data_IF_930928318994
#
_entry.id   IF_930928318994
#
_cell.length_a   1.000
_cell.length_b   1.000
_cell.length_c   1.000
_cell.angle_alpha   90.00
_cell.angle_beta   90.00
_cell.angle_gamma   90.00
#
_symmetry.space_group_name_H-M   'P 1'
#
loop_
_entity.id
_entity.type
_entity.pdbx_description
1 polymer ?
#
# COMPACT_ATOMS: atom_id res chain seq x y z
N UNK A 1 -24.24 -65.74 -12.33
CA UNK A 1 -22.81 -64.56 -11.59
C UNK A 1 -22.15 -64.63 -12.69
N UNK A 2 -21.29 -63.92 -12.31
CA UNK A 2 -19.96 -63.85 -13.18
C UNK A 2 -19.70 -63.53 -14.76
N UNK A 3 -19.21 -62.50 -14.76
CA UNK A 3 -18.35 -61.43 -14.41
C UNK A 3 -17.95 -60.04 -15.63
N UNK A 4 -18.57 -59.37 -15.43
CA UNK A 4 -18.24 -57.98 -16.32
C UNK A 4 -16.63 -57.81 -16.18
N UNK A 5 -16.11 -57.20 -17.74
CA UNK A 5 -15.44 -56.48 -18.28
C UNK A 5 -15.51 -55.18 -17.44
N UNK A 6 -14.46 -54.42 -17.10
CA UNK A 6 -13.29 -53.94 -17.84
C UNK A 6 -12.34 -52.87 -17.27
N UNK A 7 -11.45 -53.12 -17.34
CA UNK A 7 -9.85 -52.27 -16.81
C UNK A 7 -10.54 -50.63 -16.71
N UNK A 8 -10.96 -49.86 -15.40
CA UNK A 8 -10.37 -48.87 -15.07
C UNK A 8 -9.12 -48.39 -14.56
N UNK A 9 -8.45 -47.60 -15.29
CA UNK A 9 -6.95 -47.38 -15.12
C UNK A 9 -7.16 -46.51 -13.35
N UNK A 10 -6.28 -46.78 -12.68
CA UNK A 10 -5.91 -46.26 -11.30
C UNK A 10 -5.71 -44.48 -11.77
N UNK A 11 -6.05 -43.80 -11.76
CA UNK A 11 -5.77 -42.51 -11.92
C UNK A 11 -5.40 -42.42 -10.40
N UNK A 12 -3.91 -42.29 -10.55
CA UNK A 12 -2.69 -41.31 -9.58
C UNK A 12 -3.45 -40.37 -8.92
N UNK A 13 -3.42 -40.37 -7.54
CA UNK A 13 -4.09 -39.27 -6.70
C UNK A 13 -2.21 -38.34 -6.73
N UNK A 14 -2.76 -37.04 -7.76
CA UNK A 14 -2.22 -36.12 -8.26
C UNK A 14 -2.18 -35.07 -6.14
N UNK A 15 -1.47 -35.73 -5.41
CA UNK A 15 -1.29 -34.46 -4.56
C UNK A 15 -0.74 -33.36 -5.41
N UNK A 16 -1.32 -32.67 -5.32
CA UNK A 16 -1.46 -31.19 -5.76
C UNK A 16 -1.23 -30.77 -4.25
N UNK A 17 -0.05 -30.76 -3.71
CA UNK A 17 1.20 -29.29 -3.12
C UNK A 17 0.29 -27.69 -3.73
N UNK A 18 -0.33 -27.57 -3.18
CA UNK A 18 -1.03 -26.17 -2.67
C UNK A 18 0.39 -25.88 -1.55
N UNK A 19 1.31 -25.42 -2.46
CA UNK A 19 2.00 -24.74 -1.55
C UNK A 19 0.75 -23.39 -0.69
N UNK A 20 1.21 -23.63 0.61
CA UNK A 20 0.28 -22.96 1.34
C UNK A 20 1.33 -21.67 1.28
N UNK A 21 1.81 -21.00 0.13
CA UNK A 21 1.88 -19.37 -0.33
C UNK A 21 1.69 -18.50 1.58
N UNK A 22 2.44 -18.29 2.37
CA UNK A 22 2.30 -18.26 3.37
C UNK A 22 1.48 -16.63 3.39
N UNK A 23 0.50 -15.89 3.79
CA UNK A 23 -0.44 -15.04 3.50
C UNK A 23 0.57 -14.09 3.89
N UNK A 24 1.85 -14.36 4.84
CA UNK A 24 2.29 -13.07 5.53
C UNK A 24 3.45 -12.85 4.05
N UNK A 25 3.96 -13.88 3.60
CA UNK A 25 4.97 -13.28 2.52
C UNK A 25 4.57 -12.60 1.49
N UNK A 26 2.99 -12.75 0.78
CA UNK A 26 2.52 -11.86 -0.25
C UNK A 26 2.46 -10.64 0.25
N UNK A 27 2.05 -10.67 1.47
CA UNK A 27 1.43 -9.32 2.14
C UNK A 27 2.86 -8.53 2.25
N UNK A 28 4.09 -9.14 2.97
CA UNK A 28 5.17 -8.22 2.71
C UNK A 28 5.78 -7.96 1.16
N UNK A 29 5.32 -8.53 0.15
CA UNK A 29 5.53 -8.44 -1.24
C UNK A 29 5.02 -7.50 -1.68
N UNK A 30 3.48 -6.58 -1.28
CA UNK A 30 2.54 -6.18 -1.93
C UNK A 30 2.89 -4.82 -1.25
N UNK A 31 3.44 -4.69 0.23
CA UNK A 31 3.64 -3.54 0.82
C UNK A 31 5.13 -2.74 0.59
N UNK A 32 6.28 -3.83 0.27
CA UNK A 32 7.62 -3.57 -0.73
C UNK A 32 7.16 -2.53 -2.41
N UNK A 33 5.61 -3.20 -2.97
CA UNK A 33 5.79 -3.25 -4.28
C UNK A 33 4.79 -1.43 -4.13
N UNK A 34 4.11 -1.30 -2.93
CA UNK A 34 3.45 -0.16 -2.45
C UNK A 34 4.69 0.98 -2.49
N UNK A 35 5.80 0.61 -1.93
CA UNK A 35 6.53 1.03 -1.37
C UNK A 35 7.44 2.04 -2.51
N UNK A 36 7.92 1.21 -3.27
CA UNK A 36 8.39 1.42 -4.30
C UNK A 36 7.71 2.36 -5.37
N UNK A 37 6.31 1.93 -5.32
CA UNK A 37 5.59 3.39 -6.32
C UNK A 37 5.15 4.03 -5.98
N UNK A 38 5.16 4.27 -4.29
CA UNK A 38 4.71 5.48 -3.87
C UNK A 38 5.96 6.76 -3.50
N UNK A 39 6.98 5.87 -3.39
CA UNK A 39 8.42 7.23 -3.49
C UNK A 39 8.36 7.35 -4.95
N UNK A 40 8.48 6.33 -6.13
CA UNK A 40 8.36 6.63 -7.35
C UNK A 40 7.74 8.47 -8.15
N UNK A 41 6.10 8.07 -7.24
CA UNK A 41 5.02 9.00 -7.49
C UNK A 41 4.87 9.95 -7.00
N UNK A 42 6.06 9.96 -5.86
CA UNK A 42 5.43 11.37 -4.17
C UNK A 42 5.49 12.49 -5.16
N UNK A 43 4.13 13.19 -5.15
CA UNK A 43 3.54 14.19 -5.27
C UNK A 43 4.59 16.04 -5.22
N UNK A 44 5.50 15.71 -3.92
CA UNK A 44 5.97 16.92 -3.82
C UNK A 44 7.51 16.82 -4.05
N UNK A 45 8.14 15.47 -4.96
CA UNK A 45 9.25 15.47 -5.58
C UNK A 45 9.95 16.59 -6.01
N UNK A 46 8.95 17.84 -6.18
CA UNK A 46 9.71 18.59 -7.36
C UNK A 46 9.94 20.00 -5.78
N UNK A 47 9.40 19.87 -5.12
CA UNK A 47 9.90 20.83 -4.05
C UNK A 47 11.12 20.89 -3.18
N UNK A 48 11.61 19.69 -3.79
CA UNK A 48 13.21 19.35 -3.48
C UNK A 48 13.73 19.72 -4.33
N UNK A 49 13.82 20.03 -5.47
CA UNK A 49 14.67 20.96 -6.74
C UNK A 49 14.88 21.79 -6.46
N UNK A 50 14.80 22.43 -5.43
CA UNK A 50 14.82 24.14 -5.37
C UNK A 50 16.05 24.12 -3.84
N UNK A 51 16.12 22.92 -3.40
CA UNK A 51 16.89 22.77 -1.89
C UNK A 51 18.76 22.95 -2.63
N UNK A 52 19.14 23.69 -1.98
CA UNK A 52 20.58 24.00 -2.06
C UNK A 52 21.66 22.80 -2.22
N UNK A 53 22.67 22.06 -2.80
CA UNK A 53 23.24 21.36 -2.54
C UNK A 53 22.49 19.49 -2.90
N UNK A 54 21.31 19.70 -3.03
CA UNK A 54 20.51 18.63 -3.36
C UNK A 54 20.57 17.95 -4.31
N UNK A 55 20.95 16.41 -4.81
CA UNK A 55 20.95 16.20 -6.06
C UNK A 55 19.62 15.14 -5.80
N UNK A 56 18.97 15.01 -7.55
CA UNK A 56 18.06 14.08 -8.00
C UNK A 56 17.81 12.52 -7.93
N UNK A 57 18.98 12.17 -7.82
CA UNK A 57 19.35 10.92 -7.83
C UNK A 57 19.24 10.45 -5.94
N UNK A 58 19.23 11.48 -5.01
CA UNK A 58 18.85 11.18 -3.86
C UNK A 58 17.26 11.13 -3.50
N UNK A 59 16.95 11.58 -4.34
CA UNK A 59 15.17 12.05 -3.82
C UNK A 59 14.73 10.54 -3.37
N UNK A 60 14.46 9.70 -4.15
CA UNK A 60 14.34 8.48 -3.70
C UNK A 60 14.54 7.74 -2.04
N UNK A 61 15.95 8.13 -1.87
CA UNK A 61 16.48 7.67 -0.44
C UNK A 61 15.76 8.59 0.44
N UNK A 62 15.97 9.73 0.08
CA UNK A 62 15.38 10.56 0.92
C UNK A 62 13.64 10.51 1.15
N UNK A 63 12.73 10.18 0.15
CA UNK A 63 11.50 10.16 0.40
C UNK A 63 11.86 8.56 1.53
N UNK A 64 12.06 7.54 1.11
CA UNK A 64 12.49 6.26 1.77
C UNK A 64 12.57 6.45 3.26
N UNK A 65 13.88 7.64 3.77
CA UNK A 65 14.25 8.12 5.08
C UNK A 65 12.80 8.45 5.97
N UNK A 66 12.32 9.53 5.27
CA UNK A 66 11.02 10.04 5.58
C UNK A 66 9.72 9.05 6.11
N UNK A 67 9.51 8.52 5.25
CA UNK A 67 8.92 6.51 5.38
C UNK A 67 9.04 6.03 6.46
N UNK A 68 10.56 6.06 6.16
CA UNK A 68 10.65 4.99 7.25
C UNK A 68 10.95 5.11 8.92
N UNK A 69 11.30 6.54 9.06
CA UNK A 69 11.30 7.58 9.96
C UNK A 69 9.73 7.67 10.57
N UNK A 70 9.05 6.85 9.79
CA UNK A 70 7.20 7.95 9.87
C UNK A 70 7.01 8.97 10.01
N UNK A 71 7.76 9.66 8.99
CA UNK A 71 7.33 11.36 9.16
C UNK A 71 6.41 11.29 8.33
N UNK A 72 6.48 10.66 7.05
CA UNK A 72 5.30 10.18 5.92
C UNK A 72 5.02 8.53 6.33
N UNK A 73 3.71 8.67 6.28
CA UNK A 73 2.55 7.43 6.03
C UNK A 73 2.71 7.41 4.98
N UNK A 74 1.83 6.21 4.28
CA UNK A 74 1.71 5.91 3.46
C UNK A 74 -0.10 4.57 3.63
N UNK A 75 -0.67 5.20 3.23
CA UNK A 75 -1.94 4.73 3.05
C UNK A 75 -2.47 4.14 1.50
N UNK A 76 -3.09 3.14 1.33
CA UNK A 76 -3.09 2.87 -0.12
C UNK A 76 -4.88 2.10 0.46
N UNK A 77 -5.46 2.81 -0.66
CA UNK A 77 -6.97 1.65 -1.27
C UNK A 77 -6.79 1.31 -2.08
N UNK A 78 -7.24 0.04 -2.52
CA UNK A 78 -7.29 -1.02 -3.04
C UNK A 78 -9.12 -1.36 -3.54
N UNK A 79 -9.87 -0.35 -4.56
CA UNK A 79 -10.89 -1.34 -5.11
C UNK A 79 -10.90 -2.54 -5.87
N UNK A 80 -11.50 -3.51 -5.10
CA UNK A 80 -11.46 -5.20 -6.16
C UNK A 80 -12.20 -4.71 -7.36
N UNK A 81 -13.02 -4.29 -7.63
CA UNK A 81 -13.94 -3.88 -8.56
C UNK A 81 -13.61 -3.23 -9.63
N UNK A 82 -12.61 -1.86 -9.52
CA UNK A 82 -11.81 -1.14 -10.44
C UNK A 82 -10.62 -1.71 -10.88
N UNK A 83 -10.10 -2.70 -9.77
CA UNK A 83 -8.71 -3.08 -10.10
C UNK A 83 -8.20 -1.92 -9.72
N UNK A 84 -8.21 -1.12 -8.94
CA UNK A 84 -8.14 0.63 -8.98
C UNK A 84 -7.29 0.40 -7.54
N UNK A 85 -6.01 1.10 -7.72
CA UNK A 85 -5.12 1.67 -6.83
C UNK A 85 -5.13 2.89 -5.91
N UNK A 86 -5.41 3.06 -5.41
CA UNK A 86 -5.41 4.64 -5.11
C UNK A 86 -4.13 4.96 -3.38
N UNK A 87 -3.23 5.96 -3.93
CA UNK A 87 -1.87 6.15 -2.99
C UNK A 87 -1.94 7.81 -2.55
N UNK A 88 -2.25 7.80 -1.05
CA UNK A 88 -2.69 8.92 0.16
C UNK A 88 -1.21 8.99 0.71
N UNK A 89 -0.92 9.84 0.77
CA UNK A 89 0.19 10.76 1.96
C UNK A 89 -0.30 11.02 2.84
N UNK A 90 0.42 10.46 4.31
CA UNK A 90 -0.02 11.54 5.27
C UNK A 90 1.11 11.95 6.23
N UNK A 91 1.14 13.29 6.26
CA UNK A 91 2.01 14.14 7.47
C UNK A 91 1.80 13.71 8.61
N UNK A 92 2.64 13.18 9.45
CA UNK A 92 2.58 12.94 10.91
C UNK A 92 2.63 14.29 11.80
N UNK A 93 1.64 14.90 12.42
CA UNK A 93 2.35 16.04 12.96
C UNK A 93 2.15 15.56 14.44
N UNK A 94 1.65 14.52 14.82
CA UNK A 94 1.83 14.01 16.24
C UNK A 94 1.66 12.58 16.73
N UNK A 95 1.96 11.87 17.46
CA UNK A 95 1.62 10.71 17.51
C UNK A 95 0.58 9.88 16.83
N UNK A 96 -0.67 10.69 17.00
CA UNK A 96 -1.92 10.06 16.14
C UNK A 96 -2.58 11.17 15.14
N UNK A 97 -2.13 12.48 14.80
CA UNK A 97 -2.60 13.14 14.68
C UNK A 97 -1.57 13.23 13.10
N UNK A 98 -2.73 13.21 11.79
CA UNK A 98 -1.91 13.13 10.33
C UNK A 98 -2.64 13.95 9.30
N UNK A 99 -2.01 14.88 8.72
CA UNK A 99 -2.43 15.48 7.49
C UNK A 99 -2.31 14.94 6.32
N UNK A 100 -3.02 14.50 5.06
CA UNK A 100 -3.43 14.02 3.99
C UNK A 100 -2.46 15.31 3.62
N UNK A 101 -1.62 14.49 2.47
CA UNK A 101 -1.02 15.45 1.68
C UNK A 101 -1.68 15.99 0.19
N UNK A 102 -1.94 17.11 -0.02
CA UNK A 102 -2.77 17.65 -1.56
C UNK A 102 -4.34 18.34 -0.99
N UNK A 103 -4.55 17.96 0.44
CA UNK A 103 -5.58 18.56 1.21
C UNK A 103 -5.45 19.29 1.39
N UNK A 104 -6.63 20.49 2.29
CA UNK A 104 -6.70 21.61 3.46
C UNK A 104 -6.06 21.14 4.44
N UNK A 105 -4.93 21.40 4.92
CA UNK A 105 -4.66 20.79 6.45
C UNK A 105 -5.29 21.47 7.05
N UNK A 106 -6.05 22.19 7.18
CA UNK A 106 -7.07 23.17 8.18
C UNK A 106 -8.34 22.70 8.44
N UNK A 107 -9.06 21.59 7.30
CA UNK A 107 -9.89 20.78 7.17
C UNK A 107 -9.83 19.42 7.65
N UNK A 108 -8.51 18.68 6.90
CA UNK A 108 -8.14 17.60 7.21
C UNK A 108 -7.12 17.08 8.24
N UNK A 109 -7.47 16.95 9.14
CA UNK A 109 -6.49 16.16 10.36
C UNK A 109 -7.43 14.47 10.71
N UNK A 110 -6.68 13.07 10.04
CA UNK A 110 -7.21 11.90 10.62
C UNK A 110 -6.16 11.94 11.70
N UNK A 111 -7.08 10.76 12.76
CA UNK A 111 -6.30 9.83 13.51
C UNK A 111 -6.14 8.71 13.22
N UNK A 112 -4.92 8.41 13.01
CA UNK A 112 -4.13 6.88 12.30
C UNK A 112 -3.33 6.32 13.56
N UNK A 113 -3.65 5.11 14.06
CA UNK A 113 -3.33 4.77 15.33
C UNK A 113 -1.99 4.06 14.75
N UNK A 114 -0.58 4.01 15.33
CA UNK A 114 0.02 3.33 15.63
C UNK A 114 0.48 2.52 13.96
N UNK A 115 0.16 2.15 13.09
CA UNK A 115 1.06 1.83 11.90
C UNK A 115 1.87 2.72 11.34
N UNK A 116 3.24 2.19 11.48
CA UNK A 116 4.50 2.17 10.90
C UNK A 116 4.64 2.61 9.18
N UNK A 117 5.20 2.74 8.59
CA UNK A 117 5.48 3.13 6.99
C UNK A 117 3.87 3.29 6.00
N UNK A 118 3.53 2.05 5.75
CA UNK A 118 2.67 1.63 4.81
C UNK A 118 1.31 0.83 5.46
N UNK A 119 0.16 1.38 4.90
CA UNK A 119 -1.06 0.67 5.80
C UNK A 119 -2.35 1.05 5.06
N UNK A 120 -3.46 -0.55 4.75
CA UNK A 120 -4.49 -0.27 4.12
C UNK A 120 -6.04 0.30 4.49
N UNK A 121 -6.22 1.23 3.90
CA UNK A 121 -7.30 1.89 3.91
C UNK A 121 -8.56 1.84 4.19
N UNK A 122 -9.58 1.24 4.72
CA UNK A 122 -10.67 0.42 4.83
C UNK A 122 -12.20 1.34 3.76
N UNK A 123 -13.21 1.17 3.56
CA UNK A 123 -13.63 2.02 2.55
C UNK A 123 -14.54 3.05 3.47
N UNK A 124 -14.72 3.03 4.67
CA UNK A 124 -15.06 4.35 5.24
C UNK A 124 -13.84 5.31 5.44
N UNK A 125 -13.28 4.95 5.76
CA UNK A 125 -12.01 5.91 5.65
C UNK A 125 -11.25 6.68 4.65
N UNK A 126 -11.53 5.69 3.83
CA UNK A 126 -11.51 6.19 2.08
C UNK A 126 -12.57 7.32 1.55
N UNK A 127 -13.50 6.58 1.85
CA UNK A 127 -15.16 7.56 1.39
C UNK A 127 -14.92 8.68 2.37
N UNK A 128 -14.99 8.55 3.54
CA UNK A 128 -14.48 10.21 4.57
C UNK A 128 -13.45 11.10 3.71
N UNK A 129 -11.94 10.46 3.41
CA UNK A 129 -11.19 11.49 2.72
C UNK A 129 -11.62 11.95 1.31
N UNK A 130 -12.54 11.30 1.04
CA UNK A 130 -12.77 12.05 -0.80
C UNK A 130 -14.19 12.74 -0.93
N UNK A 131 -14.49 13.17 0.65
CA UNK A 131 -15.58 14.28 1.47
C UNK A 131 -15.36 15.07 1.31
N UNK A 132 -13.99 15.65 1.64
CA UNK A 132 -13.34 16.89 1.85
C UNK A 132 -13.07 17.46 0.69
N UNK A 133 -13.13 18.87 0.12
CA UNK A 133 -13.07 19.68 -0.49
C UNK A 133 -12.01 19.92 -1.21
N UNK A 134 -11.59 19.46 -2.09
CA UNK A 134 -10.24 19.71 -2.46
C UNK A 134 -10.13 21.45 -2.89
N UNK A 135 -8.79 21.99 -2.83
CA UNK A 135 -8.54 23.46 -2.83
C UNK A 135 -7.80 23.67 -3.77
#
# INVERSE_FOLDING_TARGET
MEVGSIREETCTAEETACEKINASVVEQELETAILEYAISTFPFSSAFENVPGYREEELPDLIEGLISEGIVKVGFYYEEMQENLTILYFLRLDEEKHVVLGLDPNEVCVSISNVDGIFRLNDDQYMNLLKIPLC
#
